data_IF_869146127503
#
_entry.id   IF_869146127503
#
_cell.length_a   1.000
_cell.length_b   1.000
_cell.length_c   1.000
_cell.angle_alpha   90.00
_cell.angle_beta   90.00
_cell.angle_gamma   90.00
#
_symmetry.space_group_name_H-M   'P 1'
#
loop_
_entity.id
_entity.type
_entity.pdbx_description
1 polymer ?
#
# COMPACT_ATOMS: atom_id res chain seq x y z
N UNK A 1 12.69 24.74 10.89
CA UNK A 1 12.04 23.95 9.42
C UNK A 1 11.04 23.10 9.68
N UNK A 2 9.67 23.48 9.12
CA UNK A 2 8.36 23.09 9.79
C UNK A 2 8.46 21.14 8.79
N UNK A 3 8.49 20.44 10.09
CA UNK A 3 8.58 18.94 9.58
C UNK A 3 7.71 18.84 8.55
N UNK A 4 7.62 18.48 7.45
CA UNK A 4 6.35 18.07 6.64
C UNK A 4 5.42 16.90 7.13
N UNK A 5 3.99 17.19 6.97
CA UNK A 5 2.71 16.63 7.73
C UNK A 5 2.70 15.26 6.74
N UNK A 6 3.31 14.14 7.58
CA UNK A 6 3.43 13.05 6.60
C UNK A 6 1.94 12.70 6.59
N UNK A 7 0.82 12.51 5.54
CA UNK A 7 -0.15 11.79 5.44
C UNK A 7 -0.18 10.29 5.21
N UNK A 8 0.72 9.44 4.16
CA UNK A 8 0.67 7.97 4.47
C UNK A 8 2.15 7.54 4.60
N UNK A 9 2.51 6.88 5.49
CA UNK A 9 4.18 6.30 5.96
C UNK A 9 3.77 4.61 5.85
N UNK A 10 4.51 4.21 5.13
CA UNK A 10 4.75 2.89 4.43
C UNK A 10 7.16 2.49 5.43
N UNK A 11 6.69 1.79 6.22
CA UNK A 11 8.04 1.80 7.11
C UNK A 11 8.00 -0.32 6.80
N UNK A 12 8.85 -0.24 6.05
CA UNK A 12 10.13 -1.54 6.27
C UNK A 12 8.88 -2.53 5.98
N UNK A 13 7.83 -2.81 4.99
CA UNK A 13 7.16 -3.92 4.80
C UNK A 13 7.63 -5.02 4.07
N UNK A 14 7.35 -6.01 4.67
CA UNK A 14 7.56 -7.20 3.91
C UNK A 14 6.21 -7.89 3.78
N UNK A 15 5.96 -8.49 1.86
CA UNK A 15 4.86 -9.50 1.83
C UNK A 15 5.00 -10.56 1.27
N UNK A 16 4.46 -11.51 1.49
CA UNK A 16 4.24 -12.78 1.10
C UNK A 16 3.00 -13.24 0.68
N UNK A 17 3.34 -14.00 -0.16
CA UNK A 17 1.59 -14.57 -1.22
C UNK A 17 2.16 -16.09 -0.89
N UNK A 18 0.65 -16.29 -0.74
CA UNK A 18 0.72 -17.87 -0.25
C UNK A 18 1.07 -18.73 0.54
N UNK A 19 1.25 -17.90 1.73
CA UNK A 19 2.63 -18.04 2.69
C UNK A 19 3.63 -18.70 2.32
N UNK A 20 4.45 -18.53 1.17
CA UNK A 20 5.58 -18.75 0.63
C UNK A 20 6.69 -17.77 -0.13
N UNK A 21 5.94 -17.04 -0.73
CA UNK A 21 6.96 -16.28 -1.62
C UNK A 21 6.91 -14.90 -1.41
N UNK A 22 8.09 -14.23 -0.95
CA UNK A 22 7.96 -13.15 -0.40
C UNK A 22 8.46 -12.03 -1.88
N UNK A 23 7.18 -11.13 -1.86
CA UNK A 23 7.72 -10.11 -2.81
C UNK A 23 8.23 -8.99 -2.36
N UNK A 24 7.79 -8.41 -1.50
CA UNK A 24 7.93 -7.09 -1.06
C UNK A 24 9.14 -7.63 0.02
N UNK A 25 10.51 -6.53 0.58
CA UNK A 25 11.35 -6.97 1.41
C UNK A 25 11.60 -5.75 1.85
N UNK A 26 11.57 -5.09 2.78
CA UNK A 26 11.83 -3.87 3.70
C UNK A 26 11.49 -2.81 2.95
N UNK A 27 9.87 -2.76 2.51
CA UNK A 27 9.85 -1.65 1.80
C UNK A 27 9.61 -0.18 1.99
N UNK A 28 10.17 1.18 2.14
CA UNK A 28 9.72 1.96 2.59
C UNK A 28 9.04 3.30 2.05
N UNK A 29 8.38 3.81 2.23
CA UNK A 29 7.70 5.34 1.43
C UNK A 29 6.92 5.95 2.58
N UNK A 30 7.52 7.23 2.39
CA UNK A 30 6.08 8.21 2.84
C UNK A 30 5.57 9.39 1.78
N UNK A 31 4.35 9.74 2.33
CA UNK A 31 3.85 10.86 1.28
C UNK A 31 3.22 11.90 2.55
N UNK A 32 4.03 13.01 1.87
CA UNK A 32 3.70 14.38 2.60
C UNK A 32 2.35 14.50 2.07
N UNK A 33 1.18 15.37 2.93
CA UNK A 33 0.12 15.80 2.53
C UNK A 33 0.38 16.95 1.41
N UNK A 34 -0.23 17.04 0.78
CA UNK A 34 -0.45 18.07 -0.65
C UNK A 34 0.58 17.43 -1.83
N UNK A 35 0.62 16.25 -1.62
CA UNK A 35 2.01 15.89 -2.55
C UNK A 35 1.84 14.56 -3.45
N UNK A 36 2.61 14.57 -4.37
CA UNK A 36 2.10 13.60 -5.57
C UNK A 36 3.81 12.71 -5.45
N UNK A 37 3.96 10.97 -4.94
CA UNK A 37 4.60 10.51 -4.66
C UNK A 37 4.45 9.61 -5.75
N UNK A 38 5.52 8.87 -7.06
CA UNK A 38 5.44 8.20 -8.06
C UNK A 38 6.48 6.99 -7.70
N UNK A 39 6.14 5.57 -7.68
CA UNK A 39 6.76 4.56 -7.87
C UNK A 39 6.84 3.99 -9.11
N UNK A 40 8.37 3.96 -9.50
CA UNK A 40 9.03 3.37 -10.57
C UNK A 40 9.82 2.18 -10.53
N UNK A 41 9.45 1.36 -11.29
CA UNK A 41 10.02 -0.18 -12.05
C UNK A 41 9.74 -0.92 -12.65
N UNK A 42 10.50 -1.72 -13.37
CA UNK A 42 10.23 -2.87 -14.39
C UNK A 42 8.91 -3.27 -13.68
N UNK A 43 8.05 -4.38 -14.29
CA UNK A 43 7.73 -5.55 -14.62
C UNK A 43 8.04 -6.25 -13.44
N UNK A 44 7.00 -7.19 -12.13
CA UNK A 44 7.36 -8.00 -11.17
C UNK A 44 8.20 -6.98 -9.89
N UNK A 45 8.62 -5.67 -10.52
CA UNK A 45 9.01 -4.70 -9.09
C UNK A 45 8.20 -4.44 -8.14
N UNK A 46 7.00 -5.23 -7.51
CA UNK A 46 6.22 -5.04 -6.42
C UNK A 46 5.45 -3.74 -6.57
N UNK A 47 5.58 -3.02 -7.23
CA UNK A 47 4.56 -1.70 -7.65
C UNK A 47 2.72 -1.80 -7.05
N UNK A 48 2.36 -2.45 -7.72
CA UNK A 48 0.67 -3.11 -7.41
C UNK A 48 0.76 -3.92 -6.20
N UNK A 49 2.09 -4.66 -5.41
CA UNK A 49 1.75 -5.36 -4.69
C UNK A 49 2.21 -4.09 -3.51
N UNK A 50 2.53 -3.12 -3.59
CA UNK A 50 2.79 -2.11 -2.78
C UNK A 50 1.49 -1.67 -2.64
N UNK A 51 0.57 -0.69 -3.47
CA UNK A 51 -0.08 -0.23 -3.79
C UNK A 51 -1.40 -1.30 -3.31
N UNK A 52 -1.26 -2.51 -3.27
CA UNK A 52 -2.67 -3.82 -2.94
C UNK A 52 -1.89 -3.57 -1.12
N UNK A 53 -1.06 -2.74 -0.35
CA UNK A 53 -0.60 -3.30 0.89
C UNK A 53 -0.85 -2.20 1.31
N UNK A 54 -1.51 -0.67 0.54
CA UNK A 54 -1.70 0.30 1.19
C UNK A 54 -3.38 0.22 1.38
N UNK A 55 -4.41 -0.11 0.41
CA UNK A 55 -5.50 -0.56 0.91
C UNK A 55 -6.08 -1.67 1.14
N UNK A 56 -5.37 -2.26 1.56
CA UNK A 56 -5.68 -3.32 2.32
C UNK A 56 -6.60 -4.57 1.14
N UNK A 57 -5.76 -5.00 -0.05
CA UNK A 57 -6.44 -5.69 -0.88
C UNK A 57 -5.67 -7.32 -0.73
N UNK A 58 -4.65 -7.15 -0.37
CA UNK A 58 -3.76 -8.54 -0.51
C UNK A 58 -4.49 -9.63 -0.12
N UNK A 59 -5.65 -9.61 0.79
CA UNK A 59 -6.10 -10.43 1.32
C UNK A 59 -6.68 -11.40 0.49
N UNK A 60 -7.30 -10.52 -0.79
CA UNK A 60 -8.20 -11.04 -1.90
C UNK A 60 -7.54 -11.45 -2.84
N UNK A 61 -6.08 -11.65 -2.87
CA UNK A 61 -4.84 -12.46 -3.58
C UNK A 61 -4.51 -13.05 -2.70
N UNK A 62 -4.45 -13.76 -1.86
CA UNK A 62 -3.41 -14.53 -0.85
C UNK A 62 -2.27 -13.62 -0.40
N UNK A 63 -2.64 -12.52 -0.52
CA UNK A 63 -1.00 -12.08 -0.43
C UNK A 63 -1.53 -11.33 1.64
N UNK A 64 -0.19 -11.10 2.25
CA UNK A 64 -0.26 -10.50 3.88
C UNK A 64 0.81 -9.78 3.54
N UNK A 65 0.84 -9.19 4.43
CA UNK A 65 2.12 -8.04 5.50
C UNK A 65 2.46 -8.74 6.14
N UNK A 66 4.29 -9.30 6.35
CA UNK A 66 4.54 -10.21 7.78
C UNK A 66 5.09 -9.44 8.94
N UNK A 67 5.94 -8.03 8.26
CA UNK A 67 6.55 -7.40 8.71
C UNK A 67 6.27 -5.77 8.50
N UNK A 68 6.36 -5.10 9.00
CA UNK A 68 6.66 -3.47 8.69
C UNK A 68 5.09 -3.07 9.35
N UNK A 69 4.96 -1.90 9.08
CA UNK A 69 4.05 -1.06 9.40
C UNK A 69 3.28 -0.28 7.97
N UNK A 70 2.18 0.04 8.38
CA UNK A 70 1.36 1.15 7.44
C UNK A 70 0.44 2.09 8.28
N UNK A 71 0.83 3.08 7.99
CA UNK A 71 -0.26 4.26 8.88
C UNK A 71 -0.80 5.42 7.69
N UNK A 72 -1.84 5.65 8.30
CA UNK A 72 -2.45 6.69 7.45
C UNK A 72 -2.97 7.60 8.63
N UNK A 73 -1.98 9.29 8.42
CA UNK A 73 -2.22 10.09 9.48
C UNK A 73 -2.40 9.72 10.54
N UNK A 74 -1.20 9.19 10.74
CA UNK A 74 -0.42 8.17 12.12
C UNK A 74 -1.41 7.18 12.70
N UNK A 75 -2.03 7.02 12.24
CA UNK A 75 -2.59 5.53 12.36
C UNK A 75 -2.87 4.36 11.96
N UNK A 76 -2.41 3.42 12.59
CA UNK A 76 -2.05 1.98 11.93
C UNK A 76 -3.35 1.70 11.17
N UNK A 77 -3.38 0.79 9.87
CA UNK A 77 -4.65 0.60 9.36
C UNK A 77 -4.75 -0.92 8.90
N UNK A 78 -3.92 -2.13 9.29
CA UNK A 78 -3.31 -3.57 9.29
C UNK A 78 -4.67 -3.84 9.35
N UNK A 79 -5.65 -3.73 10.65
CA UNK A 79 -6.93 -4.05 11.11
C UNK A 79 -8.09 -3.64 10.36
N UNK A 80 -7.93 -2.17 9.33
CA UNK A 80 -9.16 -2.15 8.59
C UNK A 80 -9.49 -2.92 7.14
N UNK A 81 -11.06 -2.49 7.16
CA UNK A 81 -11.47 -3.51 6.31
C UNK A 81 -10.86 -2.45 4.81
N UNK A 82 -10.81 -3.02 3.48
CA UNK A 82 -10.75 -2.08 2.40
C UNK A 82 -11.87 -1.03 2.15
N UNK A 83 -13.33 -1.06 2.81
CA UNK A 83 -13.99 -0.33 2.85
C UNK A 83 -14.09 0.74 3.87
N UNK A 84 -13.72 0.37 5.14
CA UNK A 84 -12.75 1.59 6.01
C UNK A 84 -11.95 2.21 5.57
N UNK A 85 -11.16 1.95 4.58
CA UNK A 85 -9.69 2.98 4.09
C UNK A 85 -10.59 3.91 2.95
N UNK A 86 -11.39 2.84 2.21
CA UNK A 86 -12.05 3.96 0.96
C UNK A 86 -12.92 5.05 1.78
N UNK A 87 -13.61 4.88 3.22
CA UNK A 87 -14.18 5.66 4.18
C UNK A 87 -13.30 7.08 4.82
N UNK A 88 -12.41 6.51 4.91
CA UNK A 88 -10.94 7.30 5.06
C UNK A 88 -10.51 8.15 4.04
N UNK A 89 -10.81 7.88 2.44
CA UNK A 89 -10.20 9.25 1.43
C UNK A 89 -9.13 8.16 0.89
N UNK A 90 -9.11 6.65 1.62
CA UNK A 90 -7.89 5.95 0.28
C UNK A 90 -8.35 5.23 -0.96
N UNK A 91 -8.48 5.72 -1.88
CA UNK A 91 -9.23 5.14 -3.16
C UNK A 91 -8.02 4.60 -3.83
N UNK A 92 -8.20 2.94 -4.28
CA UNK A 92 -7.08 2.42 -5.24
C UNK A 92 -8.36 2.48 -6.52
N UNK A 93 -7.07 2.81 -7.49
CA UNK A 93 -7.89 2.85 -9.17
C UNK A 93 -6.78 1.85 -10.06
N UNK A 94 -7.28 0.84 -10.20
CA UNK A 94 -6.80 -0.11 -10.42
C UNK A 94 -6.75 -0.22 -12.55
N UNK A 95 -5.42 -0.84 -12.73
CA UNK A 95 -4.95 -1.25 -13.45
C UNK A 95 -6.22 -1.68 -14.79
N UNK A 96 -6.23 -1.69 -16.16
CA UNK A 96 -7.00 -2.53 -16.72
C UNK A 96 -8.70 -3.04 -16.47
N UNK A 97 -8.73 -1.97 -15.70
CA UNK A 97 -10.79 -1.68 -15.90
C UNK A 97 -10.79 -1.79 -17.44
N UNK A 98 -11.37 -3.20 -17.67
CA UNK A 98 -12.03 -3.15 -18.97
C UNK A 98 -13.34 -3.01 -18.86
N UNK A 99 -13.55 -1.30 -18.64
CA UNK A 99 -15.26 -0.86 -18.26
C UNK A 99 -16.05 -1.22 -19.20
N UNK A 100 -15.70 -1.56 -20.47
CA UNK A 100 -16.42 -1.77 -21.64
C UNK A 100 -15.86 -3.30 -22.62
N UNK A 101 -16.52 -3.89 -23.29
CA UNK A 101 -16.29 -4.86 -23.84
C UNK A 101 -15.95 -4.71 -25.37
#
# INVERSE_FOLDING_TARGET
MDTPNIILNVNGIEVIYNHVILVLKGVSLQVPEGRIVAILGGNGAGKTTTLRAISNLLKGERGEVTKGSIELQGERIENLSPADLVKRGVIQVMEGRHCFA
#
